data_IF_254017904685
#
_entry.id   IF_254017904685
#
_cell.length_a   1.000
_cell.length_b   1.000
_cell.length_c   1.000
_cell.angle_alpha   90.00
_cell.angle_beta   90.00
_cell.angle_gamma   90.00
#
_symmetry.space_group_name_H-M   'P 1'
#
loop_
_entity.id
_entity.type
_entity.pdbx_description
1 polymer ?
#
# COMPACT_ATOMS: atom_id res chain seq x y z
N UNK A 1 -7.03 27.25 -4.74
CA UNK A 1 -8.28 26.43 -4.02
C UNK A 1 -7.65 25.52 -3.25
N UNK A 2 -7.96 25.34 -1.94
CA UNK A 2 -7.62 24.32 -0.97
C UNK A 2 -8.18 23.13 -0.47
N UNK A 3 -7.88 21.68 -0.16
CA UNK A 3 -8.94 21.24 0.00
C UNK A 3 -8.41 20.57 1.18
N UNK A 4 -9.57 19.62 2.13
CA UNK A 4 -8.84 19.00 3.18
C UNK A 4 -8.19 17.22 2.57
N UNK A 5 -7.47 17.63 2.87
CA UNK A 5 -6.63 16.00 2.42
C UNK A 5 -6.26 15.11 3.27
N UNK A 6 -6.47 13.71 3.32
CA UNK A 6 -5.89 12.83 4.07
C UNK A 6 -5.46 11.68 3.19
N UNK A 7 -4.26 11.15 3.56
CA UNK A 7 -3.37 10.16 3.26
C UNK A 7 -2.68 9.73 4.15
N UNK A 8 -2.79 8.16 4.21
CA UNK A 8 -2.25 7.27 4.97
C UNK A 8 -1.72 6.04 4.07
N UNK A 9 -1.21 4.99 5.09
CA UNK A 9 -0.76 3.85 4.70
C UNK A 9 0.81 3.44 4.12
N UNK A 10 0.99 2.47 3.83
CA UNK A 10 2.43 2.23 3.55
C UNK A 10 2.80 1.17 2.56
N UNK A 11 3.97 1.38 1.51
CA UNK A 11 4.28 0.34 0.68
C UNK A 11 5.95 -0.28 1.06
N UNK A 12 5.95 -1.61 0.84
CA UNK A 12 6.91 -2.48 2.00
C UNK A 12 8.21 -2.91 0.21
N UNK A 13 8.99 -2.95 0.55
CA UNK A 13 9.99 -3.04 -0.88
C UNK A 13 11.06 -4.07 -0.39
N UNK A 14 10.78 -5.35 -1.02
CA UNK A 14 11.61 -6.68 -0.69
C UNK A 14 12.89 -6.61 -0.36
N UNK A 15 13.91 -5.65 -0.78
CA UNK A 15 15.17 -5.32 -0.69
C UNK A 15 15.50 -4.22 -0.92
N UNK A 16 16.29 -3.90 -0.32
CA UNK A 16 17.60 -2.61 -0.06
C UNK A 16 17.27 -2.40 -1.74
N UNK A 17 18.26 -2.88 -2.77
CA UNK A 17 18.42 -2.60 -4.02
C UNK A 17 16.79 -2.05 -4.68
N UNK A 18 15.62 -2.75 -4.35
CA UNK A 18 14.36 -2.47 -4.95
C UNK A 18 13.97 -0.89 -4.15
N UNK A 19 14.39 -0.98 -2.71
CA UNK A 19 14.19 0.65 -2.10
C UNK A 19 15.25 1.57 -3.17
N UNK A 20 16.22 1.50 -2.56
CA UNK A 20 16.96 2.47 -3.32
C UNK A 20 16.72 2.99 -4.97
N UNK A 21 16.77 1.76 -5.51
CA UNK A 21 15.96 2.28 -6.96
C UNK A 21 14.21 3.59 -6.90
N UNK A 22 13.43 3.06 -6.12
CA UNK A 22 12.16 4.05 -6.05
C UNK A 22 12.54 4.98 -5.17
N UNK A 23 12.95 4.79 -4.80
CA UNK A 23 13.88 6.38 -3.52
C UNK A 23 14.55 7.44 -4.66
N UNK A 24 15.54 6.87 -5.30
CA UNK A 24 15.84 7.60 -6.32
C UNK A 24 15.33 8.18 -7.29
N UNK A 25 14.24 7.26 -7.35
CA UNK A 25 13.32 7.50 -8.88
C UNK A 25 12.08 8.55 -8.53
N UNK A 26 11.60 8.22 -7.38
CA UNK A 26 10.88 10.00 -6.64
C UNK A 26 11.20 10.89 -6.44
N UNK A 27 12.79 11.12 -5.95
CA UNK A 27 13.40 12.05 -5.91
C UNK A 27 13.55 12.61 -7.40
N UNK A 28 14.32 11.80 -8.00
CA UNK A 28 14.24 12.61 -9.82
C UNK A 28 12.70 13.05 -10.70
N UNK A 29 11.27 12.36 -10.05
CA UNK A 29 10.11 12.56 -10.90
C UNK A 29 9.85 13.81 -10.16
N UNK A 30 9.89 13.80 -8.58
CA UNK A 30 9.60 15.26 -8.00
C UNK A 30 10.21 16.39 -8.65
N UNK A 31 11.54 16.29 -8.34
CA UNK A 31 11.89 17.26 -9.05
C UNK A 31 12.06 17.85 -10.29
N UNK A 32 12.46 16.87 -11.66
CA UNK A 32 11.76 17.04 -12.73
C UNK A 32 10.46 17.08 -13.39
N UNK A 33 9.35 16.08 -13.08
CA UNK A 33 7.98 15.96 -13.45
C UNK A 33 7.19 17.28 -12.67
N UNK A 34 7.38 17.04 -11.51
CA UNK A 34 6.09 17.56 -10.55
C UNK A 34 6.85 18.96 -9.99
N UNK A 35 8.33 19.44 -10.38
CA UNK A 35 8.78 20.42 -9.74
C UNK A 35 8.73 20.92 -7.73
N UNK A 36 9.12 19.62 -7.50
CA UNK A 36 8.95 19.76 -5.84
C UNK A 36 7.36 19.96 -5.29
N UNK A 37 6.74 20.32 -6.54
CA UNK A 37 4.95 20.47 -6.14
C UNK A 37 4.11 19.26 -5.51
N UNK A 38 4.63 19.21 -4.11
CA UNK A 38 4.31 17.96 -3.71
C UNK A 38 3.97 17.96 -2.40
N UNK A 39 2.88 17.16 -1.57
CA UNK A 39 2.55 17.35 -0.10
C UNK A 39 4.00 16.84 0.73
N UNK A 40 4.47 15.61 0.30
CA UNK A 40 5.71 15.30 1.19
C UNK A 40 6.97 15.34 0.32
N UNK A 41 8.06 15.87 0.95
CA UNK A 41 9.15 15.05 0.93
C UNK A 41 9.66 14.26 0.77
N UNK A 42 11.13 13.29 0.61
CA UNK A 42 11.21 12.20 0.36
C UNK A 42 11.67 11.48 1.31
N UNK A 43 12.18 12.47 2.17
CA UNK A 43 13.04 12.45 3.80
C UNK A 43 11.85 12.26 4.68
N UNK A 44 10.28 12.73 4.66
CA UNK A 44 9.13 12.60 5.48
C UNK A 44 8.78 11.36 5.07
N UNK A 45 8.67 10.70 4.33
CA UNK A 45 8.12 9.22 4.03
C UNK A 45 8.70 8.56 3.42
N UNK A 46 10.05 7.89 3.30
CA UNK A 46 10.92 6.56 2.86
C UNK A 46 11.48 6.45 4.03
N UNK A 47 11.68 5.58 4.99
CA UNK A 47 12.38 4.48 5.85
C UNK A 47 13.81 3.56 5.40
N UNK A 48 14.19 4.27 5.29
CA UNK A 48 15.45 2.72 4.74
C UNK A 48 15.81 2.05 5.85
N UNK A 49 15.69 1.98 6.71
CA UNK A 49 16.05 0.57 7.86
C UNK A 49 14.65 -0.20 7.88
N UNK A 50 13.81 -0.23 7.57
CA UNK A 50 12.61 -0.92 7.58
C UNK A 50 11.95 -1.20 5.89
N UNK A 51 12.68 -0.41 4.77
CA UNK A 51 12.49 -0.18 3.43
C UNK A 51 10.89 -0.04 3.11
N UNK A 52 10.74 0.83 3.81
CA UNK A 52 9.02 1.11 3.64
C UNK A 52 8.83 3.03 3.21
N UNK A 53 8.10 2.66 2.14
CA UNK A 53 7.25 4.14 2.03
C UNK A 53 6.56 4.10 3.28
N UNK A 54 6.13 5.18 4.38
CA UNK A 54 5.64 4.92 5.07
C UNK A 54 4.89 6.47 5.51
N UNK A 55 3.23 6.05 5.50
CA UNK A 55 2.47 7.73 5.66
C UNK A 55 1.54 7.35 6.75
N UNK A 56 1.89 7.35 8.29
CA UNK A 56 1.06 6.79 9.40
C UNK A 56 -0.31 7.55 9.33
N UNK A 57 -0.59 8.71 9.17
CA UNK A 57 -1.45 8.95 9.10
C UNK A 57 -1.08 10.48 9.08
N UNK A 58 -1.76 11.42 7.50
CA UNK A 58 -1.74 12.71 7.03
C UNK A 58 -3.17 13.01 7.04
N UNK A 59 -3.20 14.28 7.75
CA UNK A 59 -4.65 15.49 7.88
C UNK A 59 -4.27 16.65 7.85
N UNK A 60 -4.17 17.20 6.62
CA UNK A 60 -4.03 18.68 5.99
C UNK A 60 -5.12 18.93 4.96
N UNK A 61 -4.51 20.32 4.54
CA UNK A 61 -4.97 20.66 3.19
C UNK A 61 -4.08 20.80 2.44
N UNK A 62 -4.71 20.85 0.80
CA UNK A 62 -3.42 20.78 -0.30
C UNK A 62 -4.21 21.67 -1.44
N UNK A 63 -3.31 21.98 -2.87
CA UNK A 63 -4.25 22.22 -3.19
C UNK A 63 -4.63 20.71 -4.52
N UNK A 64 -5.53 20.84 -5.45
CA UNK A 64 -5.70 19.49 -6.38
C UNK A 64 -4.37 19.03 -6.84
N UNK A 65 -3.80 20.37 -7.17
CA UNK A 65 -2.51 19.80 -8.10
C UNK A 65 -1.23 18.99 -7.33
N UNK A 66 -0.99 19.60 -6.00
CA UNK A 66 -0.02 19.12 -4.96
C UNK A 66 -0.53 17.49 -4.58
N UNK A 67 -2.13 17.67 -4.41
CA UNK A 67 -2.72 16.28 -4.52
C UNK A 67 -2.40 15.35 -5.20
N UNK A 68 -2.65 15.53 -6.36
CA UNK A 68 -2.89 14.82 -7.64
C UNK A 68 -0.87 14.42 -8.23
N UNK A 69 -0.12 15.20 -7.91
CA UNK A 69 1.39 14.96 -8.12
C UNK A 69 1.70 14.18 -6.89
N UNK A 70 1.58 14.15 -5.56
CA UNK A 70 1.98 13.21 -4.38
C UNK A 70 0.68 11.76 -5.09
N UNK A 71 -0.38 12.31 -5.32
CA UNK A 71 -0.84 10.59 -5.37
C UNK A 71 -0.39 9.60 -6.44
N UNK A 72 -0.46 10.52 -8.01
CA UNK A 72 0.44 10.48 -8.80
C UNK A 72 1.70 9.03 -8.96
N UNK A 73 2.56 10.01 -7.81
CA UNK A 73 3.96 9.36 -7.71
C UNK A 73 4.30 8.40 -6.97
N UNK A 74 3.43 8.60 -5.81
CA UNK A 74 3.00 7.38 -4.79
C UNK A 74 2.03 6.10 -5.34
N UNK A 75 1.32 5.95 -6.18
CA UNK A 75 0.57 4.92 -7.44
C UNK A 75 2.07 4.66 -8.34
N UNK A 76 2.54 4.97 -8.62
CA UNK A 76 3.83 5.05 -9.52
C UNK A 76 5.22 3.58 -8.78
N UNK A 77 5.02 4.30 -7.31
CA UNK A 77 6.00 4.04 -6.71
C UNK A 77 5.26 2.27 -6.35
N UNK A 78 4.05 2.53 -6.19
CA UNK A 78 3.37 1.53 -5.99
C UNK A 78 3.75 -0.11 -6.50
N UNK A 79 3.81 0.04 -7.91
CA UNK A 79 4.03 -1.06 -8.77
C UNK A 79 5.72 -1.81 -8.48
N UNK A 80 6.41 -1.12 -7.52
CA UNK A 80 7.73 -1.79 -7.19
C UNK A 80 7.01 -2.40 -6.08
N UNK A 81 6.56 -2.13 -5.11
CA UNK A 81 6.25 -2.59 -3.90
C UNK A 81 5.98 -4.11 -4.00
N UNK A 82 5.91 -4.77 -2.95
CA UNK A 82 5.81 -6.90 -3.04
C UNK A 82 4.39 -6.28 -1.85
N UNK A 83 4.50 -5.55 -0.89
CA UNK A 83 3.09 -5.52 -0.52
C UNK A 83 2.98 -4.02 0.16
N UNK A 84 1.65 -4.21 0.88
CA UNK A 84 1.12 -2.92 0.95
C UNK A 84 0.23 -2.06 0.75
N UNK A 85 -0.46 -1.05 0.71
CA UNK A 85 -1.36 -0.09 0.28
C UNK A 85 -1.32 1.54 0.90
N UNK A 86 -1.23 2.36 0.05
CA UNK A 86 -1.65 3.88 0.65
C UNK A 86 -3.08 4.46 -0.06
N UNK A 87 -4.21 4.99 0.68
CA UNK A 87 -5.12 5.43 0.50
C UNK A 87 -5.12 6.90 0.97
N UNK A 88 -5.58 7.84 0.12
CA UNK A 88 -5.86 9.36 -0.38
C UNK A 88 -7.24 9.61 -0.79
N UNK A 89 -7.48 10.81 0.18
CA UNK A 89 -9.04 11.08 -0.31
C UNK A 89 -8.72 13.07 -0.14
N UNK A 90 -9.56 13.77 -1.05
CA UNK A 90 -9.87 14.91 -1.11
C UNK A 90 -10.82 14.96 -0.76
N UNK A 91 -11.23 15.88 -0.13
CA UNK A 91 -12.78 16.38 0.18
C UNK A 91 -12.54 18.28 0.33
N UNK A 92 -13.74 17.86 0.18
CA UNK A 92 -14.73 19.80 -0.14
C UNK A 92 -15.69 19.80 0.61
N UNK A 93 -15.67 20.95 1.38
CA UNK A 93 -17.09 21.00 2.75
C UNK A 93 -17.02 19.13 3.19
N UNK A 94 -16.93 18.63 3.50
CA UNK A 94 -16.81 16.98 4.06
C UNK A 94 -17.32 15.54 2.97
N UNK A 95 -17.34 16.81 1.40
CA UNK A 95 -17.85 15.37 0.90
C UNK A 95 -16.46 15.17 0.47
N UNK A 96 -16.43 14.08 -0.77
CA UNK A 96 -14.77 13.12 -0.85
C UNK A 96 -14.93 13.88 -2.60
N UNK A 97 -14.41 14.38 -3.38
CA UNK A 97 -14.39 14.70 -4.21
C UNK A 97 -12.89 13.61 -5.02
N UNK A 98 -12.15 13.29 -4.52
CA UNK A 98 -11.41 12.19 -5.24
C UNK A 98 -11.23 10.95 -4.33
N UNK A 99 -11.19 10.42 -4.25
CA UNK A 99 -10.22 8.38 -3.50
C UNK A 99 -9.64 7.58 -4.21
N UNK A 100 -8.17 7.47 -4.09
CA UNK A 100 -7.36 6.47 -4.59
C UNK A 100 -7.33 5.64 -3.95
N UNK A 101 -7.04 4.55 -4.08
CA UNK A 101 -6.17 3.41 -3.55
C UNK A 101 -5.14 2.54 -4.11
N UNK A 102 -3.45 2.90 -3.57
CA UNK A 102 -2.75 3.00 -4.74
C UNK A 102 -1.76 1.83 -4.08
N UNK A 103 -1.59 0.60 -4.46
CA UNK A 103 -1.56 -0.92 -4.06
C UNK A 103 -0.53 -1.78 -5.05
N UNK A 104 0.09 -2.64 -4.96
CA UNK A 104 0.55 -3.33 -5.65
C UNK A 104 -0.28 -4.23 -6.79
N UNK A 105 0.32 -3.88 -7.98
CA UNK A 105 -0.04 -5.08 -9.10
C UNK A 105 1.17 -5.92 -10.20
N UNK A 106 1.90 -5.63 -9.73
CA UNK A 106 2.86 -6.24 -10.80
C UNK A 106 2.85 -7.75 -10.74
N UNK A 107 3.12 -8.29 -11.62
CA UNK A 107 3.22 -9.95 -12.13
C UNK A 107 4.05 -11.04 -10.89
N UNK A 108 4.85 -9.99 -9.65
CA UNK A 108 5.68 -10.76 -8.80
C UNK A 108 4.33 -11.70 -7.85
N UNK A 109 5.01 -12.70 -8.18
CA UNK A 109 4.37 -14.09 -8.03
C UNK A 109 3.89 -13.85 -5.87
N UNK A 110 4.50 -12.96 -5.33
CA UNK A 110 3.56 -12.67 -3.51
C UNK A 110 2.73 -11.44 -4.25
N UNK A 111 2.85 -10.43 -4.60
CA UNK A 111 1.48 -9.51 -5.18
C UNK A 111 0.39 -10.43 -5.56
N UNK A 112 0.63 -11.27 -6.48
CA UNK A 112 -0.57 -12.05 -7.34
C UNK A 112 -1.16 -13.10 -6.57
N UNK A 113 -0.63 -14.02 -5.80
CA UNK A 113 -0.76 -14.79 -4.67
C UNK A 113 -1.76 -14.07 -3.37
N UNK A 114 -1.27 -13.01 -3.56
CA UNK A 114 -1.77 -11.73 -2.26
C UNK A 114 -3.29 -11.35 -2.53
N UNK A 115 -3.24 -10.23 -4.07
CA UNK A 115 -4.70 -10.56 -4.79
C UNK A 115 -5.85 -11.28 -4.62
N UNK A 116 -4.91 -12.55 -5.83
CA UNK A 116 -5.65 -14.04 -5.35
C UNK A 116 -6.63 -14.08 -4.35
N UNK A 117 -5.66 -14.85 -2.97
CA UNK A 117 -6.09 -14.55 -1.77
C UNK A 117 -6.94 -13.91 -0.93
N UNK A 118 -7.09 -12.29 -1.62
CA UNK A 118 -7.51 -11.73 -1.06
C UNK A 118 -9.48 -11.20 -1.92
N UNK A 119 -9.09 -12.02 -2.94
CA UNK A 119 -10.39 -11.41 -3.72
C UNK A 119 -10.97 -12.91 -3.21
N UNK A 120 -10.58 -14.07 -3.26
CA UNK A 120 -11.07 -15.64 -2.45
C UNK A 120 -11.87 -14.67 -1.31
N UNK A 121 -11.53 -14.11 -0.25
CA UNK A 121 -11.78 -14.09 1.05
C UNK A 121 -13.36 -13.73 0.78
N UNK A 122 -13.70 -12.93 -0.17
CA UNK A 122 -15.21 -12.35 -0.41
C UNK A 122 -16.24 -12.94 -0.93
N UNK A 123 -15.55 -14.75 -0.85
CA UNK A 123 -16.30 -15.23 -1.52
C UNK A 123 -16.52 -16.75 -0.71
N UNK A 124 -17.78 -16.70 -0.32
CA UNK A 124 -18.35 -18.05 0.62
C UNK A 124 -18.20 -19.10 -0.20
N UNK A 125 -17.58 -20.04 0.63
CA UNK A 125 -17.06 -21.53 0.60
C UNK A 125 -15.75 -21.56 0.12
N UNK A 126 -14.91 -19.98 0.11
CA UNK A 126 -13.63 -20.60 -0.66
C UNK A 126 -12.31 -20.12 0.33
N UNK A 127 -12.79 -20.42 1.58
CA UNK A 127 -12.26 -20.09 2.76
C UNK A 127 -10.74 -20.82 2.42
N UNK A 128 -10.85 -22.06 2.16
CA UNK A 128 -9.73 -22.78 2.52
C UNK A 128 -8.80 -22.25 1.18
N UNK A 129 -8.93 -22.23 -0.30
CA UNK A 129 -8.26 -21.70 -1.34
C UNK A 129 -7.86 -20.13 -0.70
N UNK A 130 -8.37 -20.02 -0.10
CA UNK A 130 -8.57 -17.49 -0.30
C UNK A 130 -7.31 -18.51 0.99
N UNK A 131 -6.93 -19.06 2.20
CA UNK A 131 -5.85 -19.24 2.73
C UNK A 131 -4.75 -19.96 1.99
N UNK A 132 -4.95 -20.83 1.12
CA UNK A 132 -3.67 -21.51 0.45
C UNK A 132 -3.18 -20.84 -0.45
N UNK A 133 -3.73 -19.81 -0.85
CA UNK A 133 -3.12 -18.27 -1.41
C UNK A 133 -2.42 -17.48 -0.84
N UNK A 134 -3.18 -17.23 0.61
CA UNK A 134 -2.76 -16.33 1.39
C UNK A 134 -0.82 -16.88 2.17
N UNK A 135 -0.71 -18.16 1.82
CA UNK A 135 -0.02 -19.19 2.60
C UNK A 135 1.12 -19.05 1.77
N UNK A 136 1.40 -19.07 0.09
CA UNK A 136 2.03 -18.52 -1.23
C UNK A 136 2.58 -17.44 -0.93
N UNK A 137 1.66 -16.47 -0.82
CA UNK A 137 2.10 -15.07 -0.64
C UNK A 137 2.76 -14.33 0.42
N UNK A 138 2.66 -15.24 1.86
CA UNK A 138 3.99 -15.77 3.03
C UNK A 138 5.02 -16.05 2.57
N UNK A 139 4.82 -17.52 1.84
CA UNK A 139 6.25 -18.09 1.69
C UNK A 139 7.18 -17.57 0.46
N UNK A 140 6.54 -16.66 -0.60
CA UNK A 140 7.52 -15.54 -1.18
C UNK A 140 7.68 -14.50 -0.94
N UNK A 141 6.76 -14.17 0.69
CA UNK A 141 7.15 -12.73 1.03
C UNK A 141 6.96 -12.79 2.71
N UNK A 142 7.81 -13.33 3.20
CA UNK A 142 7.84 -13.68 4.73
C UNK A 142 7.36 -12.75 5.84
N UNK A 143 7.36 -11.46 5.37
CA UNK A 143 7.27 -10.39 6.20
C UNK A 143 5.76 -9.94 5.58
N UNK A 144 4.92 -10.23 4.99
CA UNK A 144 3.66 -9.91 4.37
C UNK A 144 2.19 -9.33 5.25
N UNK A 145 2.90 -8.40 5.85
CA UNK A 145 1.61 -8.08 7.39
C UNK A 145 0.43 -8.19 6.67
N UNK A 146 -0.06 -7.76 5.53
CA UNK A 146 -1.51 -7.54 4.40
C UNK A 146 -1.64 -9.20 4.17
N UNK A 147 -1.05 -10.10 4.18
CA UNK A 147 -1.58 -11.73 3.85
C UNK A 147 -1.62 -12.31 5.30
N UNK A 148 -0.90 -11.66 6.18
CA UNK A 148 -0.98 -12.41 7.62
C UNK A 148 -2.60 -11.91 8.46
N UNK A 149 -2.92 -10.73 8.50
CA UNK A 149 -4.45 -10.06 8.51
C UNK A 149 -5.32 -10.80 8.03
N UNK A 150 -5.08 -11.00 6.52
CA UNK A 150 -6.00 -11.77 5.91
C UNK A 150 -6.54 -12.79 6.50
N UNK A 151 -5.34 -13.72 6.52
CA UNK A 151 -4.92 -15.31 6.56
C UNK A 151 -5.74 -15.50 8.56
N UNK A 152 -5.42 -14.59 9.05
CA UNK A 152 -6.04 -14.41 10.39
C UNK A 152 -7.46 -14.54 10.42
N UNK A 153 -8.22 -13.17 9.53
CA UNK A 153 -10.03 -12.91 9.17
C UNK A 153 -10.39 -14.14 8.97
N UNK A 154 -9.65 -15.06 8.15
CA UNK A 154 -10.40 -16.11 7.36
C UNK A 154 -10.44 -17.52 8.50
N UNK A 155 -9.43 -17.64 8.97
CA UNK A 155 -9.16 -18.45 10.57
C UNK A 155 -10.13 -17.89 11.69
N UNK A 156 -10.62 -16.88 11.67
CA UNK A 156 -11.47 -16.15 12.73
C UNK A 156 -12.30 -17.10 12.51
N UNK A 157 -13.08 -16.34 11.20
CA UNK A 157 -14.38 -17.06 10.68
C UNK A 157 -14.45 -18.63 10.28
N UNK A 158 -13.39 -19.18 10.26
CA UNK A 158 -13.61 -20.69 10.11
C UNK A 158 -13.38 -20.95 11.70
N UNK A 159 -13.74 -20.34 13.55
CA UNK A 159 -13.27 -20.68 13.85
C UNK A 159 -11.54 -21.18 14.61
N UNK A 160 -10.79 -21.16 13.46
CA UNK A 160 -9.68 -21.70 14.00
C UNK A 160 -8.98 -20.73 14.78
N UNK A 161 -9.43 -20.46 15.85
CA UNK A 161 -9.05 -19.67 16.58
C UNK A 161 -7.65 -19.48 17.04
N UNK A 162 -6.84 -20.37 17.13
CA UNK A 162 -5.55 -20.94 17.47
C UNK A 162 -4.43 -20.36 15.98
N UNK A 163 -4.89 -20.74 14.93
CA UNK A 163 -4.50 -20.10 13.70
C UNK A 163 -4.55 -18.72 13.70
N UNK A 164 -5.84 -18.02 13.85
CA UNK A 164 -5.60 -16.73 14.17
C UNK A 164 -5.32 -15.92 14.83
N UNK A 165 -4.89 -16.07 16.13
CA UNK A 165 -3.69 -15.51 17.36
C UNK A 165 -2.10 -15.52 16.76
N UNK A 166 -2.06 -16.84 15.93
CA UNK A 166 -0.29 -16.66 15.61
C UNK A 166 -0.59 -16.00 14.25
N UNK A 167 -1.16 -15.50 13.69
CA UNK A 167 -0.74 -14.58 12.45
C UNK A 167 -1.21 -13.37 12.84
#
# INVERSE_FOLDING_TARGET
MFFKTIIQGRLEFATQKSFDKVLKMFIYRAENYHRNEMIFASEEIFNKEKLLLDIPRFVGTSSDKHFRNTTSLIAYCSQFAISGSVRAWLLDEGKILYYEMMEPTSDKAAVQSFLKGRDLVKQVGREKEAIEALDEAIEKYDRHAMAYERRAKVNFYLKDYHNALRD
#
